data_IF_058000209095
#
_entry.id   IF_058000209095
#
_cell.length_a   1.000
_cell.length_b   1.000
_cell.length_c   1.000
_cell.angle_alpha   90.00
_cell.angle_beta   90.00
_cell.angle_gamma   90.00
#
_symmetry.space_group_name_H-M   'P 1'
#
loop_
_entity.id
_entity.type
_entity.pdbx_description
1 polymer ?
#
# COMPACT_ATOMS: atom_id res chain seq x y z
N UNK A 1 25.14 15.65 -17.86
CA UNK A 1 25.02 15.39 -16.39
C UNK A 1 24.26 16.29 -15.62
N UNK A 2 25.19 17.91 -15.30
CA UNK A 2 24.52 18.59 -14.32
C UNK A 2 23.57 19.70 -15.20
N UNK A 3 22.65 19.30 -16.41
CA UNK A 3 21.25 19.50 -16.95
C UNK A 3 20.04 19.25 -15.88
N UNK A 4 20.31 17.80 -15.60
CA UNK A 4 19.25 17.28 -15.30
C UNK A 4 18.96 17.22 -13.66
N UNK A 5 19.86 17.85 -12.60
CA UNK A 5 20.33 17.69 -11.58
C UNK A 5 18.89 18.71 -10.80
N UNK A 6 19.13 20.23 -11.14
CA UNK A 6 18.19 20.68 -11.14
C UNK A 6 16.88 20.73 -11.07
N UNK A 7 16.14 19.82 -12.03
CA UNK A 7 15.01 19.99 -12.36
C UNK A 7 14.54 19.10 -11.03
N UNK A 8 15.64 17.52 -10.74
CA UNK A 8 15.11 16.93 -10.23
C UNK A 8 15.40 17.36 -8.32
N UNK A 9 16.17 18.45 -8.56
CA UNK A 9 15.92 19.18 -6.80
C UNK A 9 15.19 19.77 -6.61
N UNK A 10 14.24 20.64 -7.92
CA UNK A 10 13.06 21.94 -7.47
C UNK A 10 11.90 20.69 -7.86
N UNK A 11 12.10 19.65 -7.85
CA UNK A 11 10.79 18.54 -7.77
C UNK A 11 10.85 18.47 -6.31
N UNK A 12 12.09 17.70 -5.72
CA UNK A 12 12.21 17.80 -4.53
C UNK A 12 11.94 18.56 -3.65
N UNK A 13 12.25 19.55 -3.69
CA UNK A 13 11.73 20.90 -2.55
C UNK A 13 10.20 20.86 -2.84
N UNK A 14 9.67 21.05 -4.23
CA UNK A 14 8.14 20.96 -3.57
C UNK A 14 7.91 19.56 -3.20
N UNK A 15 8.02 18.64 -3.32
CA UNK A 15 7.69 17.29 -2.06
C UNK A 15 8.17 17.41 -1.05
N UNK A 16 8.90 18.30 -0.63
CA UNK A 16 9.39 17.86 0.84
C UNK A 16 8.92 19.18 1.70
N UNK A 17 8.97 20.64 1.03
CA UNK A 17 8.73 21.37 1.61
C UNK A 17 7.67 21.93 1.51
N UNK A 18 6.58 21.57 0.36
CA UNK A 18 5.49 22.08 -0.17
C UNK A 18 4.88 23.26 0.06
N UNK A 19 5.51 24.09 -0.67
CA UNK A 19 5.41 25.77 -0.77
C UNK A 19 3.70 26.31 -1.32
N UNK A 20 3.28 27.45 -1.11
CA UNK A 20 2.61 27.93 -1.37
C UNK A 20 1.58 27.92 -2.41
N UNK A 21 2.74 27.85 -3.11
CA UNK A 21 2.53 27.86 -4.81
C UNK A 21 3.42 26.67 -5.55
N UNK A 22 2.77 25.20 -5.31
CA UNK A 22 3.43 24.36 -5.90
C UNK A 22 2.99 23.81 -7.41
N UNK A 23 3.27 23.54 -8.39
CA UNK A 23 3.72 23.26 -9.80
C UNK A 23 1.76 22.96 -10.00
N UNK A 24 1.57 22.96 -11.50
CA UNK A 24 0.26 22.29 -11.20
C UNK A 24 0.45 21.09 -12.42
N UNK A 25 1.28 20.82 -12.68
CA UNK A 25 1.74 19.58 -13.64
C UNK A 25 2.28 18.65 -12.76
N UNK A 26 1.67 17.23 -13.29
CA UNK A 26 1.98 16.25 -13.11
C UNK A 26 3.15 15.08 -12.82
N UNK A 27 3.90 15.52 -12.18
CA UNK A 27 5.07 14.21 -12.09
C UNK A 27 5.32 13.15 -13.07
N UNK A 28 4.34 12.52 -12.93
CA UNK A 28 4.54 11.05 -13.30
C UNK A 28 4.99 10.00 -12.60
N UNK A 29 5.53 9.16 -13.18
CA UNK A 29 6.20 7.88 -12.68
C UNK A 29 7.62 8.33 -12.60
N UNK A 30 7.82 9.06 -11.94
CA UNK A 30 9.36 10.24 -11.82
C UNK A 30 10.08 8.99 -10.62
N UNK A 31 10.83 7.89 -11.67
CA UNK A 31 11.73 6.75 -10.61
C UNK A 31 12.48 7.85 -9.97
N UNK A 32 13.25 8.47 -10.59
CA UNK A 32 14.74 9.04 -10.23
C UNK A 32 14.07 10.35 -8.80
N UNK A 33 12.58 10.82 -8.58
CA UNK A 33 12.25 11.76 -7.80
C UNK A 33 12.04 10.22 -6.83
N UNK A 34 11.37 9.37 -6.76
CA UNK A 34 10.83 8.52 -5.91
C UNK A 34 12.28 8.05 -5.39
N UNK A 35 13.49 7.69 -6.12
CA UNK A 35 14.54 7.22 -5.72
C UNK A 35 15.21 8.07 -4.48
N UNK A 36 15.44 9.15 -5.38
CA UNK A 36 15.79 10.52 -4.12
C UNK A 36 15.21 10.80 -2.92
N UNK A 37 13.94 10.55 -2.81
CA UNK A 37 13.23 10.59 -1.71
C UNK A 37 13.29 9.54 -0.68
N UNK A 38 13.60 8.30 -1.62
CA UNK A 38 13.56 7.13 -0.41
C UNK A 38 15.01 7.24 0.12
N UNK A 39 16.10 7.74 -0.84
CA UNK A 39 17.84 7.67 -0.36
C UNK A 39 17.66 9.39 0.68
N UNK A 40 17.13 10.16 1.01
CA UNK A 40 16.82 10.81 1.96
C UNK A 40 15.95 10.31 2.91
N UNK A 41 15.13 9.71 2.42
CA UNK A 41 14.44 9.29 3.91
C UNK A 41 15.40 7.91 4.69
N UNK A 42 16.40 7.09 4.09
CA UNK A 42 17.28 6.34 4.50
C UNK A 42 18.13 6.93 5.45
N UNK A 43 18.93 8.53 4.19
CA UNK A 43 20.27 8.84 5.21
C UNK A 43 19.47 9.68 6.58
N UNK A 44 18.09 9.79 6.83
CA UNK A 44 17.54 10.81 7.70
C UNK A 44 17.21 9.56 9.21
N UNK A 45 16.59 8.11 8.56
CA UNK A 45 16.99 7.45 9.68
C UNK A 45 18.52 6.51 10.34
N UNK A 46 19.28 7.04 9.34
CA UNK A 46 21.01 6.51 9.83
C UNK A 46 21.14 7.80 10.78
N UNK A 47 20.45 8.95 10.48
CA UNK A 47 21.12 10.16 11.30
C UNK A 47 20.27 9.93 12.84
N UNK A 48 19.31 9.01 12.92
CA UNK A 48 18.54 9.01 13.90
C UNK A 48 19.13 7.84 15.08
N UNK A 49 19.56 6.96 14.50
CA UNK A 49 19.86 5.44 14.75
C UNK A 49 20.18 5.63 16.54
N UNK A 50 21.01 6.56 16.95
CA UNK A 50 21.32 6.69 18.25
C UNK A 50 20.73 7.33 19.24
N UNK A 51 19.97 7.81 18.32
CA UNK A 51 18.49 8.50 19.76
C UNK A 51 17.44 7.62 19.67
N UNK A 52 16.94 7.42 20.92
CA UNK A 52 16.25 6.49 21.72
C UNK A 52 16.75 4.88 21.90
N UNK A 53 15.93 3.92 21.15
CA UNK A 53 15.74 2.64 21.29
C UNK A 53 16.40 2.41 19.84
N UNK A 54 17.61 2.19 20.50
CA UNK A 54 18.43 1.39 18.79
C UNK A 54 18.03 0.21 18.34
N UNK A 55 16.92 -0.60 18.90
CA UNK A 55 16.06 -2.19 18.69
C UNK A 55 14.82 -1.19 17.39
N UNK A 56 14.30 -0.22 18.23
CA UNK A 56 12.92 0.43 17.25
C UNK A 56 13.87 1.05 15.53
N UNK A 57 14.77 1.52 15.57
CA UNK A 57 16.05 1.99 14.31
C UNK A 57 15.96 1.45 13.24
N UNK A 58 16.75 -0.08 14.36
CA UNK A 58 17.04 -1.44 13.72
C UNK A 58 15.96 -1.57 12.73
N UNK A 59 14.57 -1.88 13.24
CA UNK A 59 13.48 -2.30 12.67
C UNK A 59 12.96 -1.57 11.80
N UNK A 60 13.28 -0.10 12.27
CA UNK A 60 12.15 1.12 10.72
C UNK A 60 13.66 1.23 9.48
N UNK A 61 14.95 0.76 9.81
CA UNK A 61 15.70 0.42 8.65
C UNK A 61 15.60 -0.78 8.18
N UNK A 62 15.14 -1.62 8.25
CA UNK A 62 15.02 -3.06 7.72
C UNK A 62 13.75 -3.26 6.99
N UNK A 63 12.67 -2.60 8.32
CA UNK A 63 11.62 -2.43 7.28
C UNK A 63 11.38 -1.52 6.06
N UNK A 64 12.22 -0.35 6.22
CA UNK A 64 12.10 0.32 4.98
C UNK A 64 13.22 -0.18 3.89
N UNK A 65 14.21 -0.58 4.42
CA UNK A 65 14.78 -1.34 3.46
C UNK A 65 14.13 -2.27 2.09
N UNK A 66 13.57 -3.65 3.01
CA UNK A 66 12.78 -4.14 2.63
C UNK A 66 11.60 -3.80 1.97
N UNK A 67 10.68 -2.79 1.92
CA UNK A 67 9.76 -2.03 1.89
C UNK A 67 10.55 -1.29 0.14
N UNK A 68 11.20 -0.71 0.25
CA UNK A 68 12.10 -0.09 -0.75
C UNK A 68 12.26 -1.05 -1.97
N UNK A 69 13.06 -2.31 -1.64
CA UNK A 69 13.04 -3.47 -2.10
C UNK A 69 12.61 -4.26 -3.09
N UNK A 70 10.96 -4.10 -2.83
CA UNK A 70 10.00 -4.73 -2.65
C UNK A 70 8.56 -3.79 -4.11
N UNK A 71 9.54 -2.37 -3.96
CA UNK A 71 8.24 -1.67 -4.29
C UNK A 71 9.05 -0.76 -5.57
N UNK A 72 10.48 -1.79 -6.27
CA UNK A 72 11.36 -1.42 -6.93
C UNK A 72 11.09 -2.35 -8.21
N UNK A 73 10.36 -1.78 -9.57
CA UNK A 73 10.41 -2.65 -10.55
C UNK A 73 11.81 -3.33 -11.47
N UNK A 74 11.64 -4.44 -12.08
CA UNK A 74 10.78 -5.55 -11.69
C UNK A 74 10.85 -6.40 -10.92
N UNK A 75 9.79 -6.58 -9.96
CA UNK A 75 9.90 -7.75 -8.90
C UNK A 75 9.84 -9.25 -9.42
N UNK A 76 10.23 -10.33 -9.19
CA UNK A 76 9.99 -11.72 -9.25
C UNK A 76 9.05 -12.06 -8.13
N UNK A 77 8.64 -13.37 -8.47
CA UNK A 77 7.70 -14.57 -7.55
C UNK A 77 9.14 -14.17 -6.33
N UNK A 78 9.55 -14.66 -6.38
CA UNK A 78 11.32 -14.65 -5.38
C UNK A 78 11.65 -14.04 -4.95
N UNK A 79 11.28 -12.73 -4.91
CA UNK A 79 11.63 -11.44 -4.26
C UNK A 79 10.38 -11.56 -3.32
N UNK A 80 8.97 -11.51 -3.54
CA UNK A 80 8.48 -11.46 -2.49
C UNK A 80 8.32 -12.96 -1.92
N UNK A 81 8.65 -13.69 -2.20
CA UNK A 81 8.66 -15.23 -1.15
C UNK A 81 9.22 -14.73 0.32
N UNK A 82 10.23 -14.35 -0.54
CA UNK A 82 12.03 -13.83 0.01
C UNK A 82 11.83 -12.48 1.10
N UNK A 83 11.11 -11.72 0.78
CA UNK A 83 10.29 -10.93 1.93
C UNK A 83 9.76 -11.39 3.06
N UNK A 84 8.70 -12.22 2.48
CA UNK A 84 7.36 -12.68 3.41
C UNK A 84 8.42 -13.89 4.20
N UNK A 85 9.21 -14.52 4.06
CA UNK A 85 9.92 -15.56 5.04
C UNK A 85 10.88 -14.36 6.38
N UNK A 86 11.13 -12.98 5.64
CA UNK A 86 11.94 -12.05 6.41
C UNK A 86 11.04 -12.27 7.73
N UNK A 87 9.23 -12.01 7.57
CA UNK A 87 8.62 -11.74 8.76
C UNK A 87 8.69 -12.35 10.15
N UNK A 88 9.14 -13.42 9.44
CA UNK A 88 9.42 -14.73 11.04
C UNK A 88 10.89 -14.61 10.86
N UNK A 89 11.63 -13.75 10.61
CA UNK A 89 12.93 -13.70 11.08
C UNK A 89 13.31 -13.37 12.94
N UNK A 90 13.99 -14.17 13.36
CA UNK A 90 14.41 -14.12 15.38
C UNK A 90 15.28 -12.73 15.59
N UNK A 91 15.38 -12.05 14.07
CA UNK A 91 16.75 -10.92 14.55
C UNK A 91 15.69 -9.43 14.63
N UNK A 92 14.72 -9.60 14.42
CA UNK A 92 13.41 -8.53 15.04
C UNK A 92 11.99 -8.92 14.09
N UNK A 93 11.49 -7.48 14.95
CA UNK A 93 10.22 -7.34 13.80
C UNK A 93 10.91 -6.98 12.47
N UNK A 94 9.90 -7.39 11.33
CA UNK A 94 10.03 -6.68 10.31
C UNK A 94 8.44 -6.43 9.81
N UNK A 95 8.41 -5.09 8.91
CA UNK A 95 7.07 -4.85 8.61
C UNK A 95 7.39 -4.29 6.58
N UNK A 96 6.23 -5.31 6.34
CA UNK A 96 6.39 -5.05 4.95
C UNK A 96 5.31 -4.01 4.14
N UNK A 97 5.68 -3.15 3.77
CA UNK A 97 4.50 -2.29 2.93
C UNK A 97 5.05 -2.90 1.08
N UNK A 98 3.69 -2.80 0.94
CA UNK A 98 3.78 -3.07 -0.78
C UNK A 98 2.61 -1.95 -1.01
N UNK A 99 3.13 -1.27 -1.83
CA UNK A 99 2.27 -0.78 -3.39
C UNK A 99 1.78 -1.29 -4.26
N UNK A 100 0.43 -1.61 -4.34
CA UNK A 100 -0.08 -2.03 -5.48
C UNK A 100 -0.96 -1.09 -6.20
N UNK A 101 -0.10 -0.59 -7.36
CA UNK A 101 -0.16 0.92 -8.22
C UNK A 101 -1.61 0.33 -9.04
N UNK A 102 -1.56 -0.63 -9.82
CA UNK A 102 -2.38 -1.00 -10.49
C UNK A 102 -3.87 -1.29 -10.15
N UNK A 103 -4.07 -1.42 -8.27
CA UNK A 103 -5.09 -1.79 -7.58
C UNK A 103 -6.06 -0.63 -7.29
N UNK A 104 -4.74 -0.05 -7.18
CA UNK A 104 -4.97 1.14 -6.15
C UNK A 104 -4.92 1.02 -4.52
N UNK A 105 -4.06 0.23 -3.69
CA UNK A 105 -4.37 -0.59 -2.90
C UNK A 105 -3.04 -0.85 -2.45
N UNK A 106 -3.00 -0.70 -1.12
CA UNK A 106 -1.32 -0.84 -0.10
C UNK A 106 -1.84 -2.30 1.00
N UNK A 107 -0.57 -2.56 0.79
CA UNK A 107 -0.81 -4.14 1.94
C UNK A 107 0.85 -3.50 2.80
N UNK A 108 0.11 -3.56 4.48
CA UNK A 108 1.39 -3.76 5.48
C UNK A 108 1.32 -5.12 5.89
N UNK A 109 2.47 -5.79 6.21
CA UNK A 109 2.74 -6.78 6.39
C UNK A 109 3.34 -7.28 7.51
N UNK A 110 3.29 -7.73 8.63
CA UNK A 110 4.10 -7.87 10.04
C UNK A 110 3.43 -8.96 11.12
N UNK A 111 4.40 -9.41 11.55
CA UNK A 111 4.30 -10.39 12.39
C UNK A 111 4.14 -9.52 13.99
N UNK A 112 2.68 -10.04 14.52
CA UNK A 112 1.95 -9.31 15.79
C UNK A 112 3.04 -10.61 16.69
N UNK A 113 3.82 -10.57 18.12
CA UNK A 113 4.41 -10.97 18.41
C UNK A 113 3.54 -11.44 19.92
N UNK A 114 2.57 -10.41 20.06
CA UNK A 114 1.86 -10.87 21.37
C UNK A 114 1.05 -11.73 20.77
N UNK A 115 -0.06 -11.98 19.49
CA UNK A 115 -0.93 -12.61 19.25
C UNK A 115 0.05 -14.09 18.45
N UNK A 116 1.09 -14.11 18.20
CA UNK A 116 2.04 -14.95 17.01
C UNK A 116 1.59 -15.35 16.09
N UNK A 117 0.93 -14.41 15.05
CA UNK A 117 0.42 -14.29 13.97
C UNK A 117 0.39 -13.37 12.83
N UNK A 118 0.69 -13.49 11.27
CA UNK A 118 0.88 -12.27 10.58
C UNK A 118 -0.58 -11.92 10.46
N UNK A 119 -0.22 -10.38 10.34
CA UNK A 119 -1.12 -9.11 10.08
C UNK A 119 -0.89 -8.54 8.90
N UNK A 120 -2.46 -9.14 8.06
CA UNK A 120 -2.32 -8.38 6.80
C UNK A 120 -3.02 -6.90 7.05
N UNK A 121 -2.67 -5.85 6.80
CA UNK A 121 -3.43 -4.57 6.71
C UNK A 121 -3.98 -4.15 5.04
N UNK A 122 -4.66 -3.76 4.94
CA UNK A 122 -4.72 -3.03 3.46
C UNK A 122 -5.99 -1.88 3.73
N UNK A 123 -5.88 -1.08 2.79
CA UNK A 123 -5.89 0.42 2.49
C UNK A 123 -5.75 0.83 1.08
N UNK A 124 -6.94 1.68 0.27
CA UNK A 124 -6.83 2.07 -0.80
C UNK A 124 -5.93 3.35 -0.48
N UNK A 125 -5.21 3.36 -2.08
CA UNK A 125 -3.90 4.60 -2.23
C UNK A 125 -4.49 5.73 -2.65
N UNK A 126 -5.51 6.21 -3.20
CA UNK A 126 -5.86 7.41 -3.83
C UNK A 126 -7.79 6.86 -3.89
N UNK A 127 -8.09 8.49 -3.39
CA UNK A 127 -9.51 8.49 -3.15
C UNK A 127 -10.26 8.73 -4.61
N UNK A 128 -11.51 8.15 -4.86
CA UNK A 128 -12.04 7.89 -6.45
C UNK A 128 -12.55 9.86 -6.76
N UNK A 129 -12.87 10.29 -7.57
CA UNK A 129 -13.01 11.40 -8.22
C UNK A 129 -14.21 11.59 -7.06
N UNK A 130 -14.96 10.43 -8.07
CA UNK A 130 -16.66 11.15 -7.35
C UNK A 130 -16.81 10.95 -6.06
N UNK A 131 -15.75 10.24 -5.03
CA UNK A 131 -15.80 10.68 -3.59
C UNK A 131 -15.45 11.73 -3.02
N UNK A 132 -14.21 12.52 -3.80
CA UNK A 132 -13.79 13.57 -3.96
C UNK A 132 -14.66 14.62 -4.25
N UNK A 133 -15.58 14.40 -4.57
CA UNK A 133 -16.41 15.46 -5.82
C UNK A 133 -17.53 15.95 -4.90
N UNK A 134 -18.38 14.62 -4.06
CA UNK A 134 -18.88 14.49 -2.64
C UNK A 134 -18.90 15.21 -1.66
N UNK A 135 -17.60 15.61 -1.37
CA UNK A 135 -16.92 15.96 0.21
C UNK A 135 -17.63 16.96 0.27
N UNK A 136 -18.00 17.58 1.31
CA UNK A 136 -18.72 18.86 1.19
C UNK A 136 -17.34 19.71 1.87
N UNK A 137 -16.39 19.10 2.90
CA UNK A 137 -15.87 19.58 3.85
C UNK A 137 -14.06 19.07 3.72
N UNK A 138 -14.21 17.50 4.47
CA UNK A 138 -13.02 16.67 4.14
C UNK A 138 -13.45 15.77 4.30
N UNK A 139 -11.94 14.79 3.61
CA UNK A 139 -12.50 13.58 3.12
C UNK A 139 -11.91 12.55 4.57
N UNK A 140 -12.98 11.94 4.68
CA UNK A 140 -12.69 10.62 5.77
C UNK A 140 -12.30 9.67 5.34
N UNK A 141 -10.91 9.21 6.22
CA UNK A 141 -10.35 7.70 5.39
C UNK A 141 -10.25 6.89 6.73
N UNK A 142 -10.87 5.34 6.25
CA UNK A 142 -9.97 4.60 7.68
C UNK A 142 -8.98 3.46 7.44
N UNK A 143 -7.96 3.82 8.41
CA UNK A 143 -6.70 3.46 8.30
C UNK A 143 -6.54 2.23 9.19
N UNK A 144 -5.52 0.79 9.23
CA UNK A 144 -6.63 0.42 7.89
C UNK A 144 -7.67 0.40 7.44
N UNK A 145 -8.01 -0.16 6.12
CA UNK A 145 -9.56 0.20 5.89
C UNK A 145 -10.00 -1.68 6.62
N UNK A 146 -9.13 -2.44 6.39
CA UNK A 146 -9.26 -4.28 6.42
C UNK A 146 -7.90 -4.45 7.01
N UNK A 147 -8.21 -5.69 8.29
CA UNK A 147 -6.94 -5.89 9.05
C UNK A 147 -7.47 -7.60 9.04
N UNK A 148 -6.26 -8.53 9.23
CA UNK A 148 -6.67 -10.02 8.71
C UNK A 148 -5.27 -10.51 9.88
N UNK A 149 -5.72 -11.69 10.72
CA UNK A 149 -4.80 -11.91 10.84
C UNK A 149 -4.46 -13.30 10.71
N UNK A 150 -3.28 -14.26 10.01
CA UNK A 150 -3.32 -15.48 9.61
C UNK A 150 -2.23 -16.01 10.65
N UNK A 151 -2.60 -17.17 11.08
CA UNK A 151 -1.76 -18.06 12.17
C UNK A 151 -0.69 -18.29 11.44
N UNK A 152 0.88 -18.21 12.58
CA UNK A 152 2.35 -18.64 11.74
C UNK A 152 2.05 -20.04 11.22
N UNK A 153 1.83 -20.73 11.65
CA UNK A 153 2.01 -22.75 11.01
C UNK A 153 0.77 -22.14 9.39
N UNK A 154 0.11 -21.72 9.29
CA UNK A 154 -0.83 -21.37 7.79
C UNK A 154 0.32 -20.83 6.96
N UNK A 155 0.59 -19.06 7.62
CA UNK A 155 1.67 -18.93 6.70
C UNK A 155 2.99 -19.55 6.41
N UNK A 156 3.64 -20.06 7.21
CA UNK A 156 4.53 -20.58 6.89
C UNK A 156 4.49 -21.95 5.64
N UNK A 157 3.83 -22.29 5.31
CA UNK A 157 3.11 -23.53 4.62
C UNK A 157 3.84 -22.84 3.33
N UNK A 158 4.83 -23.43 2.74
CA UNK A 158 5.79 -23.75 1.37
C UNK A 158 4.64 -23.18 0.14
N UNK A 159 3.64 -24.03 -0.31
CA UNK A 159 2.32 -23.65 -0.99
C UNK A 159 1.97 -22.56 -1.13
N UNK A 160 1.24 -22.02 0.42
CA UNK A 160 0.27 -20.37 0.81
C UNK A 160 1.43 -19.77 0.59
N UNK A 161 2.76 -19.41 0.79
CA UNK A 161 3.82 -18.23 0.51
C UNK A 161 4.03 -18.58 -0.72
N UNK A 162 4.25 -19.86 -1.80
CA UNK A 162 4.36 -19.89 -3.32
C UNK A 162 3.23 -18.72 -3.91
N UNK A 163 1.92 -19.48 -3.53
CA UNK A 163 0.66 -19.15 -4.58
C UNK A 163 0.42 -17.39 -3.52
N UNK A 164 0.66 -17.46 -2.63
CA UNK A 164 0.40 -15.65 -2.26
C UNK A 164 1.19 -14.44 -3.28
N UNK A 165 2.64 -14.78 -3.23
CA UNK A 165 4.03 -14.10 -3.85
C UNK A 165 3.70 -14.51 -5.45
N UNK A 166 2.92 -15.46 -5.94
CA UNK A 166 2.44 -15.22 -7.76
C UNK A 166 1.27 -14.47 -7.47
N UNK A 167 0.73 -14.50 -6.95
CA UNK A 167 -1.08 -13.23 -6.73
C UNK A 167 -0.18 -12.10 -6.49
N UNK A 168 0.60 -11.53 -5.87
CA UNK A 168 1.31 -10.35 -5.32
C UNK A 168 1.78 -9.50 -6.35
N UNK A 169 2.66 -10.80 -7.18
CA UNK A 169 3.40 -10.74 -8.52
C UNK A 169 2.04 -10.04 -9.83
N UNK A 170 1.47 -10.82 -9.41
CA UNK A 170 0.70 -10.26 -10.83
C UNK A 170 -0.07 -9.33 -10.41
N UNK A 171 -0.96 -9.09 -9.28
CA UNK A 171 -1.51 -7.50 -9.07
C UNK A 171 -0.80 -6.19 -8.88
N UNK A 172 0.60 -6.20 -8.47
CA UNK A 172 1.53 -5.63 -9.13
C UNK A 172 1.80 -5.50 -10.39
N UNK A 173 1.90 -6.01 -11.28
CA UNK A 173 2.34 -6.31 -12.50
C UNK A 173 0.98 -5.85 -13.75
N UNK A 174 -0.14 -6.07 -13.14
CA UNK A 174 -1.11 -6.37 -14.66
C UNK A 174 -2.29 -5.46 -13.68
N UNK A 175 -2.78 -4.87 -14.58
CA UNK A 175 -3.92 -3.84 -14.70
C UNK A 175 -5.25 -4.98 -14.58
N UNK A 176 -6.55 -5.17 -13.87
CA UNK A 176 -7.45 -6.17 -13.50
C UNK A 176 -8.17 -5.06 -14.13
N UNK A 177 -8.72 -4.74 -15.34
CA UNK A 177 -10.11 -4.35 -16.15
C UNK A 177 -11.03 -5.00 -15.62
N UNK A 178 -11.37 -5.89 -14.89
CA UNK A 178 -12.66 -6.50 -15.16
C UNK A 178 -13.20 -6.23 -13.32
N UNK A 179 -12.52 -5.60 -12.54
CA UNK A 179 -12.71 -4.85 -11.34
C UNK A 179 -12.75 -3.19 -11.71
N UNK A 180 -12.22 -3.06 -12.91
CA UNK A 180 -12.45 -1.24 -12.80
C UNK A 180 -13.45 -0.89 -12.62
N UNK A 181 -13.81 0.31 -11.64
CA UNK A 181 -15.33 0.80 -11.86
C UNK A 181 -15.53 1.64 -13.40
N UNK A 182 -16.54 0.78 -14.28
CA UNK A 182 -17.33 1.27 -14.83
C UNK A 182 -18.10 2.42 -14.92
N UNK A 183 -17.90 3.49 -15.38
CA UNK A 183 -18.84 4.76 -15.41
C UNK A 183 -19.17 4.48 -16.99
N UNK A 184 -20.98 4.44 -16.68
CA UNK A 184 -21.53 3.91 -18.19
C UNK A 184 -21.98 5.71 -18.48
N UNK A 185 -21.60 5.88 -19.84
CA UNK A 185 -22.41 7.53 -20.26
C UNK A 185 -22.77 6.98 -21.54
N UNK A 186 -24.17 7.38 -22.07
CA UNK A 186 -24.91 6.61 -22.88
C UNK A 186 -24.80 5.69 -23.93
N UNK A 187 -24.91 4.83 -22.80
CA UNK A 187 -25.10 3.53 -23.49
C UNK A 187 -23.55 2.82 -24.16
N UNK A 188 -22.78 3.08 -24.26
CA UNK A 188 -21.22 2.64 -24.60
C UNK A 188 -20.32 2.62 -23.59
N UNK A 189 -20.02 1.96 -22.96
CA UNK A 189 -18.74 1.39 -21.87
C UNK A 189 -17.74 1.60 -22.76
N UNK A 190 -17.33 3.31 -22.42
CA UNK A 190 -16.23 3.67 -22.18
C UNK A 190 -15.58 3.60 -21.23
N UNK A 191 -14.19 3.05 -20.98
CA UNK A 191 -13.15 2.62 -19.72
C UNK A 191 -12.97 4.51 -19.38
N UNK A 192 -13.29 5.28 -18.64
CA UNK A 192 -12.88 6.43 -17.96
C UNK A 192 -11.96 6.28 -17.34
N UNK A 193 -10.63 6.83 -18.62
CA UNK A 193 -9.31 6.29 -17.97
C UNK A 193 -8.42 8.24 -17.05
N UNK A 194 -9.75 8.18 -16.23
CA UNK A 194 -9.05 9.68 -15.45
C UNK A 194 -9.88 9.16 -14.34
N UNK A 195 -10.19 7.91 -13.83
CA UNK A 195 -10.62 7.63 -12.32
C UNK A 195 -9.98 6.46 -11.51
N UNK A 196 -9.60 6.44 -10.73
CA UNK A 196 -8.11 5.57 -10.38
C UNK A 196 -8.92 4.35 -10.32
N UNK A 197 -7.97 3.29 -10.34
CA UNK A 197 -8.54 1.60 -10.57
C UNK A 197 -9.10 1.50 -9.29
N UNK A 198 -9.64 0.42 -9.13
CA UNK A 198 -10.18 -0.26 -7.92
C UNK A 198 -9.78 -0.94 -7.13
N UNK A 199 -9.79 -1.49 -5.65
CA UNK A 199 -9.25 -1.46 -4.83
C UNK A 199 -9.56 -3.06 -4.35
N UNK A 200 -10.87 -3.66 -4.95
CA UNK A 200 -11.69 -4.79 -4.62
C UNK A 200 -10.83 -6.15 -5.11
N UNK A 201 -10.26 -6.36 -5.78
CA UNK A 201 -8.72 -7.15 -5.89
C UNK A 201 -8.29 -7.51 -4.49
N UNK A 202 -7.90 -6.41 -3.78
CA UNK A 202 -6.82 -6.51 -2.62
C UNK A 202 -8.08 -6.68 -1.48
N UNK A 203 -8.73 -5.43 -1.08
CA UNK A 203 -9.72 -5.29 0.10
C UNK A 203 -10.47 -6.31 0.07
N UNK A 204 -11.34 -6.98 -1.17
CA UNK A 204 -12.47 -8.01 -1.13
C UNK A 204 -11.74 -9.79 -1.39
N UNK A 205 -11.23 -9.37 -2.44
CA UNK A 205 -10.97 -10.94 -2.79
C UNK A 205 -9.32 -11.24 -1.77
N UNK A 206 -8.48 -10.63 -2.10
CA UNK A 206 -7.21 -11.06 -1.22
C UNK A 206 -8.02 -11.39 0.48
N UNK A 207 -8.38 -9.74 1.12
CA UNK A 207 -8.90 -9.99 2.39
C UNK A 207 -9.65 -11.45 2.73
N UNK A 208 -10.73 -11.19 2.03
CA UNK A 208 -11.45 -12.46 2.12
C UNK A 208 -10.98 -13.82 2.20
N UNK A 209 -10.46 -14.32 1.40
CA UNK A 209 -9.40 -15.33 1.33
C UNK A 209 -8.63 -15.65 2.75
N UNK A 210 -7.72 -14.76 2.97
CA UNK A 210 -6.83 -14.54 4.24
C UNK A 210 -7.75 -14.69 5.96
N UNK A 211 -8.99 -14.17 5.19
CA UNK A 211 -9.85 -14.03 6.61
C UNK A 211 -10.37 -15.56 6.81
N UNK A 212 -10.35 -16.45 5.10
CA UNK A 212 -10.59 -17.85 5.71
C UNK A 212 -9.96 -18.46 6.19
N UNK A 213 -8.95 -18.58 6.14
CA UNK A 213 -7.45 -18.87 6.74
C UNK A 213 -7.01 -18.53 8.46
N UNK A 214 -7.56 -17.73 8.57
CA UNK A 214 -7.15 -16.39 10.01
C UNK A 214 -8.55 -16.19 10.49
N UNK A 215 -8.38 -14.88 10.90
CA UNK A 215 -9.42 -14.04 11.64
C UNK A 215 -9.24 -12.71 11.52
N UNK A 216 -10.61 -11.68 11.44
CA UNK A 216 -10.46 -10.52 11.21
C UNK A 216 -9.73 -10.13 12.79
N UNK A 217 -8.60 -8.66 12.21
CA UNK A 217 -8.79 -7.83 13.56
C UNK A 217 -9.11 -6.62 13.16
N UNK A 218 -10.16 -6.44 14.93
CA UNK A 218 -10.63 -4.91 14.79
C UNK A 218 -9.60 -4.19 14.73
N UNK A 219 -9.72 -3.16 13.93
CA UNK A 219 -9.47 -1.68 13.42
C UNK A 219 -9.42 -0.91 15.27
N UNK A 220 -7.93 -0.56 15.34
CA UNK A 220 -7.49 0.33 16.59
C UNK A 220 -8.51 1.74 16.42
N UNK A 221 -9.04 2.30 15.44
CA UNK A 221 -9.37 3.48 14.94
C UNK A 221 -10.25 3.02 14.21
N UNK A 222 -11.66 2.73 14.41
CA UNK A 222 -12.60 2.39 13.69
C UNK A 222 -13.22 3.84 13.17
N UNK A 223 -13.79 3.78 11.52
CA UNK A 223 -14.33 5.11 10.93
C UNK A 223 -15.36 5.57 11.34
N UNK A 224 -15.61 6.24 12.05
CA UNK A 224 -17.20 7.18 12.17
C UNK A 224 -18.56 6.34 10.84
N UNK A 225 -18.95 5.28 11.30
CA UNK A 225 -19.26 4.65 10.44
C UNK A 225 -20.52 5.11 9.89
N UNK A 226 -20.40 6.43 9.32
CA UNK A 226 -21.44 6.73 8.10
C UNK A 226 -21.31 6.09 6.88
N UNK A 227 -21.28 4.94 6.44
CA UNK A 227 -21.80 3.94 5.24
C UNK A 227 -22.89 4.18 5.69
N UNK A 228 -24.22 5.10 5.73
CA UNK A 228 -25.33 4.53 5.59
C UNK A 228 -25.93 4.27 3.93
N UNK A 229 -25.65 2.87 3.73
CA UNK A 229 -26.22 2.23 3.18
C UNK A 229 -27.80 2.77 3.19
N UNK A 230 -28.20 3.37 1.04
CA UNK A 230 -29.47 3.08 0.79
C UNK A 230 -30.42 2.17 1.09
N UNK A 231 -30.96 1.95 1.82
CA UNK A 231 -31.83 1.55 2.18
C UNK A 231 -33.27 1.62 1.21
N UNK A 232 -32.95 1.42 -0.60
CA UNK A 232 -33.91 1.18 -1.14
C UNK A 232 -35.42 0.65 -0.40
N UNK A 233 -36.33 1.57 -0.17
CA UNK A 233 -37.94 1.26 -0.18
C UNK A 233 -38.62 2.23 -1.09
N UNK A 234 -38.87 1.31 -2.11
CA UNK A 234 -40.24 1.49 -2.98
C UNK A 234 -41.43 0.88 -3.11
N UNK A 235 -42.38 0.93 -3.27
CA UNK A 235 -43.34 1.99 -2.77
C UNK A 235 -44.16 1.95 -1.91
#
# INVERSE_FOLDING_TARGET
MATDEIPLLEALFHHLVLPPKLPRSFDGDNIALAQSLAERLQDALSMFRDIGDPKIWKTLETSFQVTKDLNQNPQYQEDFQTALKKLNDSDGTVWLGLHIVPQNAALIIHYDHVTREIVFEEFQTAAPVSDVLKTEHALTWDFPSRAVAVRLKDFTNESFLKNLSQFLEQACSQAFDRLAARASKGGQSIVETRDCPSPALISEMLMSLLEGLGSPVPLKYPGDGRRTGSSFVSP
#
